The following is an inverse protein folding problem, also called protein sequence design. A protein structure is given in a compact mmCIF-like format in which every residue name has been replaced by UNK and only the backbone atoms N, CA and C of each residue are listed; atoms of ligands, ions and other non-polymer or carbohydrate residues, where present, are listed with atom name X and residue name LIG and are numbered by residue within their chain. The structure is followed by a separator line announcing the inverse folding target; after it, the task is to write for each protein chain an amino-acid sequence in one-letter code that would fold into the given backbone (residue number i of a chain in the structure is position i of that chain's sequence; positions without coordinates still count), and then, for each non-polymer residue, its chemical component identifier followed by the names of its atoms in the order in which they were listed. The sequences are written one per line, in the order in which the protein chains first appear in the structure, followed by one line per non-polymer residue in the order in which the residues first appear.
data_IF_686603596044
#
_entry.id   IF_686603596044
#
_cell.length_a   1.000
_cell.length_b   1.000
_cell.length_c   1.000
_cell.angle_alpha   90.00
_cell.angle_beta   90.00
_cell.angle_gamma   90.00
#
_symmetry.space_group_name_H-M   'P 1'
#
loop_
_entity.id
_entity.type
_entity.pdbx_description
1 polymer ?
#
# COMPACT_ATOMS: atom_id res chain seq x y z
N UNK A 1 -17.97 -29.98 40.67
CA UNK A 1 -19.60 -29.21 40.28
C UNK A 1 -19.83 -27.73 40.54
N UNK A 2 -19.15 -27.20 39.59
CA UNK A 2 -18.92 -25.63 40.25
C UNK A 2 -20.05 -24.97 39.83
N UNK A 3 -20.81 -24.75 41.19
CA UNK A 3 -22.06 -23.51 40.29
C UNK A 3 -20.80 -22.07 40.52
N UNK A 4 -21.40 -21.63 39.65
CA UNK A 4 -21.69 -19.74 39.64
C UNK A 4 -22.85 -19.49 40.09
N UNK A 5 -22.13 -18.08 40.66
CA UNK A 5 -22.94 -17.30 41.82
C UNK A 5 -23.71 -16.20 41.33
N UNK A 6 -25.54 -16.08 41.68
CA UNK A 6 -25.79 -15.28 41.28
C UNK A 6 -25.24 -13.92 40.39
N UNK A 7 -24.17 -12.95 41.29
CA UNK A 7 -23.99 -12.06 40.68
C UNK A 7 -22.78 -12.05 39.70
N UNK A 8 -22.48 -13.47 39.65
CA UNK A 8 -21.60 -13.49 38.20
C UNK A 8 -22.22 -14.20 37.52
N UNK A 9 -23.50 -14.68 37.34
CA UNK A 9 -24.27 -14.54 36.18
C UNK A 9 -25.06 -13.43 35.51
N UNK A 10 -25.31 -12.31 36.26
CA UNK A 10 -25.50 -10.83 36.32
C UNK A 10 -24.68 -10.46 35.83
N UNK A 11 -23.43 -10.83 36.05
CA UNK A 11 -21.94 -9.82 35.27
C UNK A 11 -22.07 -10.36 33.97
N UNK A 12 -21.80 -11.58 33.86
CA UNK A 12 -22.08 -12.19 32.32
C UNK A 12 -23.05 -11.91 31.72
N UNK A 13 -24.46 -11.77 32.10
CA UNK A 13 -25.24 -11.59 31.37
C UNK A 13 -25.39 -10.23 30.84
N UNK A 14 -24.93 -8.97 31.51
CA UNK A 14 -24.79 -7.72 31.38
C UNK A 14 -23.70 -7.25 30.43
N UNK A 15 -22.62 -8.05 30.67
CA UNK A 15 -21.43 -8.06 29.37
C UNK A 15 -21.97 -8.59 28.23
N UNK A 16 -22.66 -9.71 27.87
CA UNK A 16 -22.98 -10.05 26.35
C UNK A 16 -23.80 -9.44 26.33
N UNK A 17 -25.06 -8.45 27.17
CA UNK A 17 -26.16 -8.08 26.39
C UNK A 17 -25.13 -6.65 25.74
N UNK A 18 -24.24 -5.77 26.55
CA UNK A 18 -23.45 -5.08 26.03
C UNK A 18 -22.75 -5.16 24.38
N UNK A 19 -21.74 -6.37 24.36
CA UNK A 19 -21.68 -6.99 22.84
C UNK A 19 -22.66 -7.17 21.96
N UNK A 20 -24.27 -7.50 22.43
CA UNK A 20 -24.82 -7.56 21.59
C UNK A 20 -25.72 -6.41 21.05
N UNK A 21 -25.33 -5.06 21.24
CA UNK A 21 -25.72 -3.96 20.74
C UNK A 21 -24.92 -3.26 20.27
N UNK A 22 -23.68 -3.41 19.62
CA UNK A 22 -22.53 -2.62 18.37
C UNK A 22 -23.08 -3.10 17.23
N UNK A 23 -24.41 -2.79 16.80
CA UNK A 23 -24.09 -2.67 15.41
C UNK A 23 -23.09 -1.42 14.59
N UNK A 24 -22.60 -1.89 13.77
CA UNK A 24 -21.36 -1.32 13.16
C UNK A 24 -22.26 0.03 12.80
N UNK A 25 -21.66 1.15 13.09
CA UNK A 25 -22.58 2.21 12.41
C UNK A 25 -21.77 2.25 11.27
N UNK A 26 -22.77 2.70 10.24
CA UNK A 26 -22.87 2.61 9.03
C UNK A 26 -22.49 4.15 8.58
N UNK A 27 -21.47 4.77 7.84
CA UNK A 27 -21.52 6.10 7.36
C UNK A 27 -22.48 6.84 7.26
N UNK A 28 -23.26 7.87 7.43
CA UNK A 28 -24.21 8.69 6.76
C UNK A 28 -23.44 8.96 5.49
N UNK A 29 -24.30 9.01 4.76
CA UNK A 29 -23.76 9.57 3.34
C UNK A 29 -22.89 11.11 2.90
N UNK A 30 -23.19 11.67 3.63
CA UNK A 30 -22.26 12.73 4.16
C UNK A 30 -21.11 12.36 4.35
N UNK A 31 -20.97 11.58 5.65
CA UNK A 31 -19.23 10.88 5.90
C UNK A 31 -18.99 10.17 4.49
N UNK A 32 -19.26 9.59 3.93
CA UNK A 32 -18.92 8.37 3.05
C UNK A 32 -18.49 9.78 1.50
N UNK A 33 -18.99 10.64 1.48
CA UNK A 33 -19.05 11.79 0.55
C UNK A 33 -17.64 12.43 0.81
N UNK A 34 -17.65 12.45 2.49
CA UNK A 34 -16.15 13.08 2.58
C UNK A 34 -15.05 12.36 2.57
N UNK A 35 -15.51 10.71 3.02
CA UNK A 35 -14.19 9.96 2.92
C UNK A 35 -13.99 9.97 1.25
N UNK A 36 -14.34 9.84 0.58
CA UNK A 36 -14.67 9.89 -0.91
C UNK A 36 -13.57 10.91 -2.07
N UNK A 37 -14.06 12.39 -1.58
CA UNK A 37 -13.42 13.11 -1.18
C UNK A 37 -12.07 13.58 -1.30
N UNK A 38 -11.96 13.17 -0.36
CA UNK A 38 -10.40 12.97 0.79
C UNK A 38 -9.92 11.99 -0.32
N UNK A 39 -10.34 10.75 -0.01
CA UNK A 39 -9.19 9.96 -1.43
C UNK A 39 -9.24 11.07 -2.52
N UNK A 40 -10.31 11.08 -3.35
CA UNK A 40 -10.01 11.51 -4.67
C UNK A 40 -8.99 12.91 -4.66
N UNK A 41 -9.01 13.34 -3.64
CA UNK A 41 -7.83 14.44 -3.54
C UNK A 41 -6.30 14.24 -3.49
N UNK A 42 -6.30 12.90 -2.63
CA UNK A 42 -4.77 12.63 -2.40
C UNK A 42 -5.29 11.07 -2.93
N UNK A 43 -4.85 10.07 -3.89
CA UNK A 43 -5.00 9.09 -4.52
C UNK A 43 -3.97 8.13 -3.93
N UNK A 44 -3.91 7.13 -3.44
CA UNK A 44 -3.17 6.57 -2.96
C UNK A 44 -2.30 5.32 -4.32
N UNK A 45 -1.58 4.94 -3.63
CA UNK A 45 -0.62 4.18 -5.00
C UNK A 45 -1.09 3.78 -6.11
N UNK A 46 -1.87 2.97 -5.36
CA UNK A 46 -2.63 1.65 -6.22
C UNK A 46 -3.61 2.10 -6.67
N UNK A 47 -4.57 3.79 -6.48
CA UNK A 47 -5.14 4.55 -7.46
C UNK A 47 -4.42 5.49 -8.71
N UNK A 48 -2.91 5.25 -8.54
CA UNK A 48 -2.62 6.34 -9.49
C UNK A 48 -1.93 5.25 -10.64
N UNK A 49 -1.44 5.75 -11.81
CA UNK A 49 -1.41 5.19 -12.96
C UNK A 49 0.02 4.70 -12.58
N UNK A 50 0.63 3.57 -13.73
CA UNK A 50 1.92 3.00 -13.85
C UNK A 50 2.56 3.36 -14.93
N UNK A 51 3.70 4.11 -14.99
CA UNK A 51 4.63 4.42 -16.05
C UNK A 51 5.50 2.97 -16.29
N UNK A 52 5.29 2.92 -17.85
CA UNK A 52 5.97 2.10 -18.88
C UNK A 52 7.74 2.48 -18.84
N UNK A 53 8.01 1.58 -18.21
CA UNK A 53 9.92 2.22 -18.78
C UNK A 53 10.52 0.83 -19.57
N UNK A 54 11.46 0.78 -20.07
CA UNK A 54 11.91 -0.15 -21.22
C UNK A 54 13.28 -0.43 -20.76
N UNK A 55 13.79 0.21 -19.42
CA UNK A 55 14.73 0.06 -18.75
C UNK A 55 15.13 1.11 -17.23
N UNK A 56 15.93 0.40 -16.90
CA UNK A 56 16.90 1.56 -15.40
C UNK A 56 17.77 1.76 -15.86
N UNK A 57 18.14 2.56 -15.55
CA UNK A 57 19.70 3.24 -15.65
C UNK A 57 20.59 2.30 -14.96
N UNK A 58 21.61 2.05 -15.13
CA UNK A 58 22.59 0.84 -14.18
C UNK A 58 23.05 1.96 -13.28
N UNK A 59 23.02 3.34 -13.56
CA UNK A 59 23.62 4.09 -12.29
C UNK A 59 23.33 4.57 -11.15
N UNK A 60 23.73 3.93 -9.94
CA UNK A 60 22.32 4.21 -8.91
C UNK A 60 21.82 5.76 -9.01
N UNK A 61 22.60 6.67 -8.72
CA UNK A 61 22.48 7.88 -8.63
C UNK A 61 21.49 8.49 -9.38
N UNK A 62 21.38 7.96 -10.82
CA UNK A 62 20.73 8.03 -12.13
C UNK A 62 19.24 7.45 -11.67
N UNK A 63 19.00 6.09 -11.39
CA UNK A 63 18.04 5.96 -11.00
C UNK A 63 16.99 6.43 -9.76
N UNK A 64 18.02 6.87 -8.78
CA UNK A 64 17.33 7.65 -8.06
C UNK A 64 16.58 8.91 -8.25
N UNK A 65 17.55 9.99 -9.17
CA UNK A 65 16.55 10.88 -9.88
C UNK A 65 15.25 10.49 -10.84
N UNK A 66 15.55 9.43 -11.26
CA UNK A 66 14.28 8.81 -12.34
C UNK A 66 13.29 8.59 -10.94
N UNK A 67 13.24 7.82 -10.14
CA UNK A 67 12.04 7.35 -8.96
C UNK A 67 12.13 9.03 -8.71
N UNK A 68 12.96 9.72 -8.49
CA UNK A 68 12.30 11.30 -7.64
C UNK A 68 11.43 11.69 -8.89
N UNK A 69 11.39 12.03 -9.85
CA UNK A 69 10.43 12.46 -11.07
C UNK A 69 9.60 11.99 -11.21
N UNK A 70 9.45 10.48 -11.39
CA UNK A 70 8.25 10.01 -11.60
C UNK A 70 7.50 9.78 -10.25
N UNK A 71 7.89 10.03 -9.00
CA UNK A 71 6.70 10.45 -7.59
C UNK A 71 6.50 12.05 -7.93
N UNK A 72 7.30 12.49 -8.45
CA UNK A 72 6.59 14.03 -8.71
C UNK A 72 5.94 14.44 -9.73
N UNK A 73 5.89 13.95 -10.70
CA UNK A 73 5.04 13.21 -12.13
C UNK A 73 3.23 12.77 -11.15
N UNK A 74 3.57 12.22 -9.84
CA UNK A 74 2.51 11.49 -9.42
C UNK A 74 2.27 10.14 -9.79
N UNK A 75 2.93 9.60 -10.82
CA UNK A 75 3.10 8.00 -10.82
C UNK A 75 2.95 6.94 -9.26
N UNK A 76 1.89 6.20 -9.59
CA UNK A 76 1.99 5.09 -8.65
C UNK A 76 2.92 3.66 -8.44
N UNK A 77 3.52 3.91 -9.69
CA UNK A 77 4.33 2.43 -9.84
C UNK A 77 4.55 2.46 -11.12
N UNK A 78 5.59 1.44 -11.18
CA UNK A 78 6.68 1.23 -12.78
C UNK A 78 6.13 -0.22 -13.00
N UNK A 79 5.77 -0.67 -14.29
CA UNK A 79 6.16 -1.39 -14.71
C UNK A 79 7.23 -1.08 -16.15
N UNK A 80 8.87 -2.66 -15.34
CA UNK A 80 10.00 -2.31 -16.23
C UNK A 80 10.63 -3.53 -16.66
N UNK A 81 11.06 -3.87 -17.70
CA UNK A 81 12.32 -4.81 -18.20
C UNK A 81 13.48 -4.76 -17.64
N UNK A 82 14.08 -5.92 -17.87
CA UNK A 82 15.92 -6.13 -17.30
C UNK A 82 16.07 -5.05 -18.87
N UNK A 83 17.27 -5.02 -18.56
CA UNK A 83 18.33 -3.94 -19.34
C UNK A 83 18.49 -5.46 -21.20
N UNK A 84 18.18 -4.61 -22.05
CA UNK A 84 18.37 -5.42 -23.32
C UNK A 84 19.63 -5.56 -23.77
N UNK A 85 20.63 -4.59 -23.00
CA UNK A 85 21.83 -5.06 -23.37
C UNK A 85 22.53 -5.89 -22.59
N UNK A 86 23.27 -6.93 -23.24
CA UNK A 86 23.64 -8.36 -22.64
C UNK A 86 22.30 -8.80 -21.66
N UNK A 87 21.71 -9.17 -22.76
CA UNK A 87 20.07 -9.46 -22.49
C UNK A 87 20.19 -10.85 -21.16
N UNK A 88 19.73 -10.45 -20.00
CA UNK A 88 19.91 -11.90 -19.34
C UNK A 88 21.58 -12.43 -18.79
N UNK A 89 22.37 -11.84 -19.80
CA UNK A 89 23.86 -12.79 -19.84
C UNK A 89 24.66 -11.30 -18.46
N UNK A 90 23.74 -10.47 -18.00
CA UNK A 90 25.65 -9.54 -17.47
C UNK A 90 25.19 -9.58 -15.97
N UNK A 91 25.36 -10.76 -14.99
CA UNK A 91 25.36 -10.00 -13.67
C UNK A 91 25.20 -8.89 -12.81
N UNK A 92 25.80 -7.51 -13.25
CA UNK A 92 26.43 -6.64 -12.99
C UNK A 92 24.95 -5.68 -13.29
N UNK A 93 24.71 -5.86 -14.22
CA UNK A 93 22.80 -5.41 -15.01
C UNK A 93 22.11 -5.66 -13.96
N UNK A 94 21.90 -7.48 -13.91
CA UNK A 94 20.81 -7.53 -13.21
C UNK A 94 20.85 -7.47 -11.38
N UNK A 95 22.41 -7.12 -11.11
CA UNK A 95 22.35 -5.85 -9.76
C UNK A 95 21.57 -5.14 -9.47
N UNK A 96 21.89 -4.13 -10.72
CA UNK A 96 21.28 -2.87 -11.03
C UNK A 96 19.67 -2.57 -10.96
N UNK A 97 19.65 -4.09 -11.71
CA UNK A 97 18.11 -3.65 -12.29
C UNK A 97 17.35 -4.02 -10.28
N UNK A 98 17.62 -4.94 -10.15
CA UNK A 98 17.24 -5.20 -8.53
C UNK A 98 17.40 -4.39 -7.50
N UNK A 99 18.56 -3.34 -7.70
CA UNK A 99 18.59 -2.66 -6.70
C UNK A 99 17.56 -1.34 -7.09
N UNK A 100 17.18 -1.12 -8.55
CA UNK A 100 16.32 -0.25 -8.93
C UNK A 100 15.22 -0.22 -8.34
N UNK A 101 14.64 -1.72 -8.73
CA UNK A 101 13.32 -2.40 -8.06
C UNK A 101 13.05 -2.01 -6.42
N UNK A 102 14.37 -2.36 -5.75
CA UNK A 102 13.96 -2.36 -4.27
C UNK A 102 13.98 -0.82 -4.29
N UNK A 103 14.66 -0.10 -4.86
CA UNK A 103 14.54 1.58 -4.04
C UNK A 103 13.56 1.66 -4.72
N UNK A 104 12.44 1.72 -5.81
CA UNK A 104 11.61 1.98 -6.14
C UNK A 104 10.20 1.47 -5.32
N UNK A 105 9.96 0.49 -5.13
CA UNK A 105 9.45 0.11 -3.97
C UNK A 105 9.50 0.60 -2.72
N UNK A 106 10.55 0.95 -2.28
CA UNK A 106 10.99 1.13 -0.78
C UNK A 106 10.63 2.94 -0.86
N UNK A 107 10.67 3.81 -2.08
CA UNK A 107 10.29 5.07 -2.10
C UNK A 107 8.72 4.99 -2.36
N UNK A 108 7.79 3.94 -2.08
CA UNK A 108 6.55 3.79 -2.42
C UNK A 108 5.63 3.76 -3.55
N UNK A 109 6.48 3.86 -4.52
CA UNK A 109 6.46 3.07 -6.16
C UNK A 109 5.84 1.13 -5.91
N UNK A 110 4.18 1.06 -6.59
CA UNK A 110 4.45 -0.68 -7.11
C UNK A 110 4.97 -0.67 -7.52
#
# INVERSE_FOLDING_TARGET
MMTISFPQALRILLFALACACTRPVTATPDQEAAALRKRFANPGPHERILKIIHSWPDEASAQDRLIRQLLDQGFGGVVCNVSFTEYLSSETRWTAFVRAVRAAKAAGLA
#
